data_IF_364322217509
#
_entry.id   IF_364322217509
#
_cell.length_a   1.000
_cell.length_b   1.000
_cell.length_c   1.000
_cell.angle_alpha   90.00
_cell.angle_beta   90.00
_cell.angle_gamma   90.00
#
_symmetry.space_group_name_H-M   'P 1'
#
loop_
_entity.id
_entity.type
_entity.pdbx_description
1 polymer ?
#
# COMPACT_ATOMS: atom_id res chain seq x y z
N UNK A 1 -2.01 -3.05 13.32
CA UNK A 1 -0.67 -3.96 13.52
C UNK A 1 0.05 -3.17 12.61
N UNK A 2 1.52 -2.91 13.40
CA UNK A 2 2.38 -2.97 12.24
C UNK A 2 3.65 -3.89 12.73
N UNK A 3 3.84 -4.82 11.67
CA UNK A 3 5.16 -5.72 12.05
C UNK A 3 6.37 -5.87 11.64
N UNK A 4 7.28 -5.88 11.96
CA UNK A 4 8.65 -5.42 11.54
C UNK A 4 9.09 -6.98 11.85
N UNK A 5 9.77 -8.17 10.80
CA UNK A 5 10.13 -9.60 10.98
C UNK A 5 11.82 -9.19 10.45
N UNK A 6 12.48 -9.18 11.38
CA UNK A 6 13.78 -9.18 11.23
C UNK A 6 14.55 -7.95 10.49
N UNK A 7 13.70 -7.42 10.93
CA UNK A 7 13.86 -5.58 9.88
C UNK A 7 15.40 -5.04 10.91
N UNK A 8 16.56 -5.53 10.18
CA UNK A 8 17.76 -4.41 10.82
C UNK A 8 17.41 -2.70 10.73
N UNK A 9 16.48 -2.22 11.14
CA UNK A 9 16.26 -0.89 11.43
C UNK A 9 17.14 -0.77 12.68
N UNK A 10 17.64 0.75 12.93
CA UNK A 10 18.01 0.95 14.34
C UNK A 10 16.64 1.96 14.81
N UNK A 11 16.19 1.49 15.40
CA UNK A 11 14.71 1.92 15.77
C UNK A 11 14.76 2.75 16.85
N UNK A 12 15.82 2.90 17.08
CA UNK A 12 16.66 3.86 18.50
C UNK A 12 16.99 4.88 17.85
N UNK A 13 18.12 5.07 16.99
CA UNK A 13 19.08 5.99 16.38
C UNK A 13 18.03 7.13 15.53
N UNK A 14 18.87 7.83 15.22
CA UNK A 14 18.11 9.49 14.20
C UNK A 14 16.78 9.39 14.96
N UNK A 15 17.31 9.78 16.39
CA UNK A 15 16.01 10.48 17.28
C UNK A 15 14.28 9.63 17.55
N UNK A 16 14.82 8.39 17.08
CA UNK A 16 13.65 7.74 16.84
C UNK A 16 12.79 7.77 16.13
N UNK A 17 13.34 8.53 14.63
CA UNK A 17 12.38 9.02 13.93
C UNK A 17 11.43 7.78 13.09
N UNK A 18 12.05 6.65 12.86
CA UNK A 18 11.28 4.89 12.44
C UNK A 18 10.12 4.99 13.19
N UNK A 19 10.39 4.83 15.12
CA UNK A 19 9.19 4.75 15.93
C UNK A 19 8.27 5.60 15.84
N UNK A 20 8.63 7.04 15.68
CA UNK A 20 7.57 8.09 15.48
C UNK A 20 6.61 8.03 13.92
N UNK A 21 7.56 7.39 13.13
CA UNK A 21 6.69 7.22 12.39
C UNK A 21 5.73 5.75 12.63
N UNK A 22 6.04 4.91 12.63
CA UNK A 22 5.23 3.82 13.24
C UNK A 22 4.17 4.61 14.45
N UNK A 23 4.66 5.34 15.06
CA UNK A 23 3.46 5.76 16.09
C UNK A 23 2.51 6.45 15.39
N UNK A 24 3.08 7.62 14.36
CA UNK A 24 1.55 8.21 13.44
C UNK A 24 1.28 7.24 12.92
N UNK A 25 1.60 6.48 12.46
CA UNK A 25 0.43 5.64 11.89
C UNK A 25 -0.60 4.79 12.37
N UNK A 26 0.05 3.89 13.34
CA UNK A 26 -0.45 3.50 14.03
C UNK A 26 -1.71 3.91 14.83
N UNK A 27 -2.86 3.34 15.36
CA UNK A 27 -4.23 4.40 15.62
C UNK A 27 -4.39 3.91 17.53
N UNK A 28 -4.87 4.63 18.40
CA UNK A 28 -4.08 4.73 19.64
C UNK A 28 -4.92 2.54 19.95
N UNK A 29 -4.47 2.21 20.61
CA UNK A 29 -4.60 0.66 21.06
C UNK A 29 -4.22 -0.12 20.13
N UNK A 30 -3.34 0.31 19.04
CA UNK A 30 -2.69 -0.12 18.10
C UNK A 30 -1.70 -0.56 18.44
N UNK A 31 -1.40 -1.97 18.09
CA UNK A 31 -0.19 -2.80 18.01
C UNK A 31 1.18 -2.73 17.10
N UNK A 32 2.34 -2.59 17.62
CA UNK A 32 3.24 -2.64 16.76
C UNK A 32 4.48 -3.92 17.42
N UNK A 33 4.58 -4.07 16.42
CA UNK A 33 5.49 -5.69 16.68
C UNK A 33 7.03 -5.80 16.43
N UNK A 34 7.63 -6.14 17.26
CA UNK A 34 8.99 -6.56 16.57
C UNK A 34 9.86 -7.98 16.62
N UNK A 35 9.93 -8.47 15.66
CA UNK A 35 10.82 -9.98 16.02
C UNK A 35 12.34 -10.02 15.30
N UNK A 36 12.94 -10.01 16.11
CA UNK A 36 14.32 -10.14 15.87
C UNK A 36 15.04 -9.19 16.67
N UNK A 37 16.50 -8.94 16.59
CA UNK A 37 17.14 -7.99 17.25
C UNK A 37 16.59 -6.82 17.84
N UNK A 38 16.52 -6.28 19.14
CA UNK A 38 17.61 -7.13 20.40
C UNK A 38 16.57 -7.74 20.94
N UNK A 39 15.47 -8.36 20.36
CA UNK A 39 14.52 -8.99 21.25
C UNK A 39 15.04 -10.56 21.19
N UNK A 40 14.83 -11.00 22.66
CA UNK A 40 15.78 -12.52 22.96
C UNK A 40 17.41 -12.46 22.54
N UNK A 41 17.50 -11.30 22.92
CA UNK A 41 19.12 -11.55 22.98
C UNK A 41 20.10 -12.22 23.67
N UNK A 42 19.38 -12.94 24.80
CA UNK A 42 20.26 -13.66 25.62
C UNK A 42 20.20 -14.85 24.71
N UNK A 43 19.31 -15.31 24.11
CA UNK A 43 19.73 -16.69 23.45
C UNK A 43 20.30 -16.51 22.21
N UNK A 44 20.19 -15.44 21.47
CA UNK A 44 19.77 -15.20 19.81
C UNK A 44 21.57 -14.05 19.68
N UNK A 45 21.97 -13.35 20.74
CA UNK A 45 22.96 -12.66 20.18
C UNK A 45 24.60 -12.78 19.34
N UNK A 46 24.59 -14.39 19.55
CA UNK A 46 25.92 -14.45 18.71
C UNK A 46 25.75 -14.75 17.05
N UNK A 47 24.36 -14.67 16.72
CA UNK A 47 23.82 -14.48 14.81
C UNK A 47 23.52 -13.36 14.61
N UNK A 48 23.72 -12.38 15.67
CA UNK A 48 23.75 -10.77 14.90
C UNK A 48 25.23 -9.93 15.06
N UNK A 49 26.08 -11.06 15.24
CA UNK A 49 27.72 -10.16 15.50
C UNK A 49 27.67 -9.27 16.21
N UNK A 50 27.44 -9.28 17.30
CA UNK A 50 26.76 -8.46 18.67
C UNK A 50 26.90 -8.89 19.74
N UNK A 51 27.24 -8.41 21.07
CA UNK A 51 27.96 -8.65 22.45
C UNK A 51 26.47 -8.69 23.28
N UNK A 52 25.84 -9.31 24.37
CA UNK A 52 25.28 -9.55 25.09
C UNK A 52 24.87 -8.13 25.66
N UNK A 53 25.64 -7.75 26.15
CA UNK A 53 25.75 -6.13 26.65
C UNK A 53 25.30 -4.90 25.88
N UNK A 54 25.28 -5.39 24.26
CA UNK A 54 25.01 -4.16 23.22
C UNK A 54 23.72 -4.56 23.03
N UNK A 55 23.17 -5.66 22.98
CA UNK A 55 21.61 -5.84 22.77
C UNK A 55 21.11 -5.54 24.04
N UNK A 56 21.33 -5.94 25.41
CA UNK A 56 20.34 -5.33 26.45
C UNK A 56 20.72 -3.48 26.49
N UNK A 57 21.54 -3.06 25.98
CA UNK A 57 21.37 -1.61 26.00
C UNK A 57 20.13 -1.71 24.82
N UNK A 58 20.57 -2.05 23.80
CA UNK A 58 20.19 -1.36 22.59
C UNK A 58 18.15 -1.99 23.35
N UNK A 59 17.78 -3.18 23.79
CA UNK A 59 16.95 -3.16 24.00
C UNK A 59 15.96 -2.38 25.25
N UNK A 60 16.90 -1.73 26.68
CA UNK A 60 16.36 -0.74 27.31
C UNK A 60 16.22 0.60 26.95
N UNK A 61 17.20 0.82 26.06
CA UNK A 61 17.10 2.11 25.25
C UNK A 61 15.71 2.04 24.34
N UNK A 62 15.52 1.25 23.63
CA UNK A 62 14.52 0.65 23.03
C UNK A 62 12.64 0.57 23.82
N UNK A 63 12.96 0.55 24.88
CA UNK A 63 11.91 0.17 25.54
C UNK A 63 11.96 1.61 26.11
N UNK A 64 12.40 2.47 26.81
CA UNK A 64 12.69 3.47 27.39
C UNK A 64 12.41 4.67 26.26
N UNK A 65 12.40 4.82 25.14
CA UNK A 65 11.88 5.67 23.67
C UNK A 65 10.45 5.11 23.65
N UNK A 66 9.58 3.65 23.78
CA UNK A 66 8.71 3.54 23.00
C UNK A 66 7.78 3.98 24.68
N UNK A 67 8.48 3.94 25.64
CA UNK A 67 7.74 4.17 26.89
C UNK A 67 7.19 5.78 27.14
N UNK A 68 8.42 7.09 26.61
CA UNK A 68 8.47 8.25 26.32
C UNK A 68 7.47 8.39 25.19
N UNK A 69 6.87 7.51 24.61
CA UNK A 69 6.10 7.68 23.49
C UNK A 69 4.87 7.15 23.48
N UNK A 70 4.04 6.82 24.72
CA UNK A 70 3.05 6.44 24.97
C UNK A 70 2.93 4.77 24.49
N UNK A 71 3.86 4.12 24.28
CA UNK A 71 3.76 2.66 24.31
C UNK A 71 3.66 1.97 25.55
N UNK A 72 2.64 0.62 25.70
CA UNK A 72 3.18 0.02 26.92
C UNK A 72 3.68 -1.73 26.28
N UNK A 73 4.61 -2.22 26.83
CA UNK A 73 4.74 -3.73 26.60
C UNK A 73 3.73 -4.35 26.93
N UNK A 74 3.31 -5.06 25.75
CA UNK A 74 1.71 -5.95 25.84
C UNK A 74 1.93 -7.40 26.09
N UNK A 75 3.23 -8.07 25.54
CA UNK A 75 3.58 -9.35 25.55
C UNK A 75 5.01 -9.26 25.20
N UNK A 76 5.70 -10.88 25.55
CA UNK A 76 7.15 -10.57 25.14
C UNK A 76 7.37 -12.14 24.78
N UNK A 77 7.65 -13.15 24.05
CA UNK A 77 8.26 -14.37 23.71
C UNK A 77 8.70 -14.75 22.81
N UNK A 78 10.05 -15.56 23.19
CA UNK A 78 11.15 -15.94 22.28
C UNK A 78 11.39 -14.69 21.90
N UNK A 79 11.90 -14.94 20.03
CA UNK A 79 12.00 -13.87 19.68
C UNK A 79 11.09 -12.77 18.85
N UNK A 80 9.77 -12.60 19.73
CA UNK A 80 8.47 -11.55 19.45
C UNK A 80 8.49 -10.67 20.68
N UNK A 81 8.16 -9.61 20.37
CA UNK A 81 7.69 -8.52 21.45
C UNK A 81 6.88 -7.88 21.01
N UNK A 82 5.35 -7.51 21.27
CA UNK A 82 4.60 -6.54 21.49
C UNK A 82 4.53 -5.05 22.61
N UNK A 83 4.72 -4.31 21.51
CA UNK A 83 3.92 -3.01 22.11
C UNK A 83 3.04 -2.52 22.04
N UNK A 84 1.83 -2.14 22.63
CA UNK A 84 0.56 -1.48 22.70
C UNK A 84 0.69 0.17 22.61
N UNK A 85 -0.10 0.46 21.49
CA UNK A 85 0.13 1.98 21.90
C UNK A 85 -1.37 2.67 22.88
N UNK A 86 -0.98 3.25 23.70
CA UNK A 86 -1.89 3.93 24.63
C UNK A 86 -3.01 4.13 24.37
N UNK A 87 -4.56 4.24 24.48
CA UNK A 87 -5.95 4.65 24.62
C UNK A 87 -5.96 6.09 25.75
N UNK A 88 -4.82 5.98 26.68
CA UNK A 88 -4.61 6.74 27.40
C UNK A 88 -4.23 8.35 27.26
N UNK A 89 -4.94 9.42 27.04
CA UNK A 89 -4.92 10.87 26.68
C UNK A 89 -4.04 11.41 27.70
N UNK A 90 -3.90 11.22 28.80
CA UNK A 90 -3.14 11.61 30.14
C UNK A 90 -1.73 11.62 29.71
N UNK A 91 -1.26 10.47 29.12
CA UNK A 91 -0.02 10.46 28.04
C UNK A 91 0.52 11.38 27.57
N UNK A 92 -0.65 11.22 26.70
CA UNK A 92 -0.08 12.47 25.41
C UNK A 92 -0.30 14.07 25.90
N UNK A 93 -0.93 14.20 27.13
CA UNK A 93 -1.06 16.07 27.79
C UNK A 93 -0.07 16.06 28.69
N UNK A 94 0.43 14.73 28.89
CA UNK A 94 2.26 15.84 29.94
C UNK A 94 3.20 15.46 28.51
N UNK A 95 3.05 15.61 27.80
CA UNK A 95 4.61 15.88 26.65
C UNK A 95 4.39 17.40 26.20
N UNK A 96 5.33 17.99 26.31
CA UNK A 96 5.87 19.29 26.19
C UNK A 96 6.86 19.52 25.24
N UNK A 97 6.95 20.71 25.14
CA UNK A 97 8.12 21.39 24.15
C UNK A 97 9.68 20.82 24.35
N UNK A 98 9.43 20.64 25.97
CA UNK A 98 10.41 19.99 26.27
C UNK A 98 10.82 18.38 26.92
N UNK A 99 9.60 17.49 26.33
CA UNK A 99 9.49 16.59 26.41
C UNK A 99 10.42 15.58 25.23
N UNK A 100 11.19 14.29 25.15
CA UNK A 100 11.62 13.93 24.05
C UNK A 100 10.79 12.21 23.99
N UNK A 101 10.49 12.35 23.12
CA UNK A 101 10.48 12.95 21.85
C UNK A 101 8.92 14.29 21.82
N UNK A 102 9.37 15.39 21.79
CA UNK A 102 8.12 16.38 21.60
C UNK A 102 6.72 16.26 21.04
N UNK A 103 6.12 16.94 21.30
CA UNK A 103 4.92 17.03 20.91
C UNK A 103 5.09 17.76 19.29
N UNK A 104 4.19 17.23 18.66
CA UNK A 104 4.40 17.66 17.16
C UNK A 104 3.47 19.45 17.17
N UNK A 105 3.64 20.24 16.69
CA UNK A 105 2.68 21.37 16.11
C UNK A 105 2.03 20.77 15.66
N UNK A 106 0.90 21.76 14.96
CA UNK A 106 -0.57 21.67 14.21
C UNK A 106 -0.08 22.35 12.81
N UNK A 107 1.25 22.71 12.31
CA UNK A 107 1.54 23.13 11.23
C UNK A 107 1.40 22.62 10.04
N UNK A 108 0.90 21.27 10.57
CA UNK A 108 0.99 20.20 8.90
C UNK A 108 0.27 18.87 9.53
N UNK A 109 -0.85 18.46 8.44
CA UNK A 109 -1.38 17.92 8.55
C UNK A 109 -0.92 16.21 8.69
N UNK A 110 -0.94 15.76 9.99
CA UNK A 110 -0.86 14.28 10.45
C UNK A 110 -0.90 13.28 9.20
N UNK A 111 -1.36 13.68 8.49
CA UNK A 111 -2.45 11.95 7.32
C UNK A 111 -1.38 12.33 6.33
N UNK A 112 -1.15 13.73 5.94
CA UNK A 112 0.28 14.04 4.67
C UNK A 112 0.85 12.83 4.48
N UNK A 113 1.57 12.21 3.48
CA UNK A 113 1.67 11.23 3.86
C UNK A 113 3.40 11.54 2.48
N UNK A 114 2.91 11.81 1.28
CA UNK A 114 3.84 12.41 -0.15
C UNK A 114 4.63 13.25 0.01
N UNK A 115 5.97 13.12 -0.37
CA UNK A 115 6.82 14.19 -0.32
C UNK A 115 7.08 15.33 1.10
N UNK A 116 6.74 14.44 2.24
CA UNK A 116 6.29 15.18 3.55
C UNK A 116 7.27 14.76 4.24
N UNK A 117 8.51 15.28 4.91
CA UNK A 117 9.42 15.27 5.25
C UNK A 117 9.23 14.69 6.77
N UNK A 118 9.67 13.11 7.54
CA UNK A 118 9.48 12.53 8.58
C UNK A 118 9.83 14.09 9.37
N UNK A 119 9.18 13.61 10.93
CA UNK A 119 9.50 14.65 12.43
C UNK A 119 10.25 14.05 13.31
N UNK A 120 10.64 14.30 13.82
CA UNK A 120 11.26 14.29 15.12
C UNK A 120 10.57 14.22 16.39
N UNK A 121 9.01 14.22 16.26
CA UNK A 121 8.10 14.66 17.03
C UNK A 121 6.75 13.60 17.27
N UNK A 122 6.27 13.56 18.03
CA UNK A 122 4.98 12.84 18.66
C UNK A 122 3.70 13.29 18.21
N UNK A 123 3.02 12.76 17.10
CA UNK A 123 1.54 13.62 17.06
C UNK A 123 0.68 12.95 17.82
N UNK A 124 -0.15 13.46 18.45
CA UNK A 124 -1.15 13.10 19.68
C UNK A 124 -2.32 12.69 18.87
N UNK A 125 -2.95 11.86 19.06
CA UNK A 125 -4.51 11.31 18.50
C UNK A 125 -5.32 12.93 18.61
N UNK A 126 -6.13 12.77 18.16
CA UNK A 126 -6.86 14.03 17.74
C UNK A 126 -8.33 13.75 18.90
N UNK A 127 -8.62 14.66 19.66
CA UNK A 127 -9.73 14.25 21.03
C UNK A 127 -11.30 14.37 20.23
N UNK A 128 -11.22 15.05 19.14
CA UNK A 128 -11.98 15.39 18.31
C UNK A 128 -12.78 14.48 17.81
N UNK A 129 -12.09 13.59 17.23
CA UNK A 129 -12.57 12.41 16.29
C UNK A 129 -12.65 10.44 17.51
N UNK A 130 -13.75 10.66 17.90
CA UNK A 130 -14.33 10.04 18.95
C UNK A 130 -14.11 8.44 18.16
N UNK A 131 -13.88 8.03 16.97
CA UNK A 131 -13.60 6.68 16.78
C UNK A 131 -12.75 6.47 16.61
N UNK A 132 -11.54 6.87 16.55
CA UNK A 132 -10.29 6.61 16.16
C UNK A 132 -9.32 5.29 16.96
N UNK A 133 -10.42 5.40 18.40
CA UNK A 133 -10.17 4.22 19.16
C UNK A 133 -10.70 2.82 18.43
N UNK A 134 -10.06 1.87 18.57
CA UNK A 134 -10.01 0.33 18.10
C UNK A 134 -11.14 -0.35 18.48
N UNK A 135 -12.17 0.28 19.63
CA UNK A 135 -13.03 0.14 20.78
C UNK A 135 -14.26 0.05 19.77
N UNK A 136 -14.23 1.59 19.26
CA UNK A 136 -15.46 1.85 18.38
C UNK A 136 -15.67 1.59 16.74
N UNK A 137 -14.19 0.93 16.35
CA UNK A 137 -14.61 0.82 15.05
C UNK A 137 -15.35 -0.60 14.74
N UNK A 138 -16.33 -0.68 14.03
CA UNK A 138 -16.97 -1.73 13.56
C UNK A 138 -16.00 -3.02 13.57
N UNK A 139 -16.49 -4.08 13.04
CA UNK A 139 -15.84 -5.53 13.28
C UNK A 139 -15.59 -5.76 11.39
N UNK A 140 -14.95 -6.36 11.28
CA UNK A 140 -14.91 -7.08 10.07
C UNK A 140 -15.76 -7.87 10.09
N UNK A 141 -16.56 -8.52 8.91
CA UNK A 141 -16.61 -7.31 7.25
C UNK A 141 -17.18 -5.75 7.39
N UNK A 142 -18.35 -5.71 8.68
CA UNK A 142 -19.45 -4.77 8.17
C UNK A 142 -18.81 -3.27 8.34
N UNK A 143 -17.54 -3.21 9.23
CA UNK A 143 -16.65 -1.73 8.78
C UNK A 143 -16.71 -1.73 7.31
N UNK A 144 -16.91 -2.47 6.35
CA UNK A 144 -16.78 -1.60 5.20
C UNK A 144 -17.89 -1.26 4.24
N UNK A 145 -18.82 -1.58 5.14
CA UNK A 145 -20.62 -1.13 4.61
C UNK A 145 -20.72 0.71 5.22
N UNK A 146 -20.04 0.90 6.74
CA UNK A 146 -20.30 1.94 7.59
C UNK A 146 -19.61 3.05 7.26
N UNK A 147 -20.69 4.02 7.13
CA UNK A 147 -19.29 5.51 6.71
C UNK A 147 -18.98 5.81 7.74
N UNK A 148 -16.87 5.63 7.58
CA UNK A 148 -16.37 6.21 9.21
C UNK A 148 -16.32 8.09 8.89
N UNK A 149 -16.16 8.72 10.25
CA UNK A 149 -16.52 9.62 10.47
C UNK A 149 -15.45 10.85 9.80
N UNK A 150 -14.23 10.16 9.24
CA UNK A 150 -13.45 10.98 8.50
C UNK A 150 -13.78 11.41 7.40
N UNK A 151 -14.83 10.33 6.80
CA UNK A 151 -15.39 10.85 4.90
C UNK A 151 -15.86 12.53 5.45
N UNK A 152 -16.41 12.88 6.52
CA UNK A 152 -16.89 14.17 6.83
C UNK A 152 -15.84 15.67 6.61
N UNK A 153 -14.59 14.52 6.81
CA UNK A 153 -13.37 15.77 6.75
C UNK A 153 -12.88 15.73 5.41
N UNK A 154 -12.94 15.05 4.19
CA UNK A 154 -12.59 15.09 3.15
C UNK A 154 -13.40 16.33 2.57
N UNK A 155 -12.40 17.15 1.38
CA UNK A 155 -13.70 18.17 0.72
C UNK A 155 -15.02 17.19 0.16
N UNK A 156 -16.09 18.12 0.20
CA UNK A 156 -17.60 17.23 -0.07
C UNK A 156 -17.93 16.25 0.21
N UNK A 157 -17.10 15.32 1.24
CA UNK A 157 -17.86 14.26 1.79
C UNK A 157 -18.97 14.50 2.60
N UNK A 158 -19.60 13.23 2.52
CA UNK A 158 -20.85 12.95 3.67
C UNK A 158 -20.65 11.33 3.25
N UNK A 159 -21.35 10.99 4.46
CA UNK A 159 -22.48 9.18 4.62
C UNK A 159 -23.35 9.55 3.34
N UNK A 160 -24.25 10.18 3.19
CA UNK A 160 -24.92 10.22 1.63
C UNK A 160 -23.98 9.66 0.60
N UNK A 161 -22.97 10.63 0.02
CA UNK A 161 -21.73 10.61 -0.59
C UNK A 161 -20.92 9.23 -0.85
N UNK A 162 -20.66 8.51 0.63
CA UNK A 162 -19.97 7.30 0.57
C UNK A 162 -21.13 6.59 0.39
N UNK A 163 -22.50 5.70 0.93
CA UNK A 163 -23.49 5.32 0.69
C UNK A 163 -23.47 5.72 -0.94
N UNK A 164 -23.66 6.55 -1.93
CA UNK A 164 -23.87 7.01 -3.25
C UNK A 164 -22.79 6.22 -4.05
N UNK A 165 -21.19 6.43 -3.31
CA UNK A 165 -20.30 5.59 -4.20
C UNK A 165 -19.92 4.37 -3.96
N UNK A 166 -20.35 3.52 -2.89
CA UNK A 166 -20.95 2.38 -2.27
C UNK A 166 -21.98 1.59 -4.14
N UNK A 167 -22.89 1.90 -3.83
CA UNK A 167 -24.03 1.65 -4.58
C UNK A 167 -23.60 1.79 -5.70
N UNK A 168 -22.91 2.93 -6.33
CA UNK A 168 -22.35 2.87 -7.79
C UNK A 168 -21.30 1.46 -8.22
N UNK A 169 -20.52 1.47 -7.58
CA UNK A 169 -19.33 0.50 -7.36
C UNK A 169 -20.24 -1.09 -7.38
N UNK A 170 -21.22 -1.42 -6.72
CA UNK A 170 -22.28 -2.59 -6.83
C UNK A 170 -22.50 -2.72 -8.12
N UNK A 171 -23.38 -1.40 -8.49
CA UNK A 171 -23.59 -1.38 -10.04
C UNK A 171 -22.96 -1.51 -10.95
N UNK A 172 -21.60 -0.79 -11.42
CA UNK A 172 -20.26 -1.05 -11.97
C UNK A 172 -20.03 -2.49 -12.00
N UNK A 173 -19.62 -2.52 -10.88
CA UNK A 173 -19.04 -4.00 -10.87
C UNK A 173 -19.92 -5.20 -10.93
N UNK A 174 -21.33 -5.61 -11.22
CA UNK A 174 -21.84 -6.33 -12.00
C UNK A 174 -21.84 -6.34 -13.53
N UNK A 175 -21.82 -5.41 -13.91
CA UNK A 175 -21.79 -4.96 -15.27
C UNK A 175 -20.11 -5.39 -16.05
N UNK A 176 -18.91 -5.25 -14.95
CA UNK A 176 -18.14 -5.25 -15.10
C UNK A 176 -18.02 -7.08 -15.27
N UNK A 177 -18.50 -7.20 -14.52
CA UNK A 177 -18.46 -8.84 -14.66
C UNK A 177 -19.39 -9.90 -15.82
N UNK A 178 -20.15 -8.58 -16.31
CA UNK A 178 -20.42 -9.25 -17.56
C UNK A 178 -19.55 -9.48 -19.00
N UNK A 179 -18.90 -8.13 -18.83
CA UNK A 179 -17.33 -7.83 -19.63
C UNK A 179 -16.39 -8.59 -19.83
N UNK A 180 -15.77 -9.21 -18.27
CA UNK A 180 -15.05 -9.71 -18.03
C UNK A 180 -15.54 -11.10 -17.16
N UNK A 181 -15.97 -12.29 -17.49
CA UNK A 181 -17.10 -13.23 -16.58
C UNK A 181 -15.58 -13.57 -15.55
N UNK A 182 -14.43 -13.36 -15.63
CA UNK A 182 -13.51 -14.18 -15.04
C UNK A 182 -13.30 -13.18 -13.81
N UNK A 183 -13.62 -12.01 -13.78
CA UNK A 183 -13.44 -11.20 -12.62
C UNK A 183 -14.87 -11.45 -11.28
N UNK A 184 -13.93 -11.79 -10.14
CA UNK A 184 -14.28 -12.39 -9.26
C UNK A 184 -14.56 -14.00 -8.97
N UNK A 185 -13.86 -14.97 -10.17
CA UNK A 185 -13.07 -15.87 -10.10
C UNK A 185 -11.62 -16.35 -9.38
N UNK A 186 -11.15 -17.03 -10.01
CA UNK A 186 -9.89 -17.92 -9.13
C UNK A 186 -9.06 -17.18 -10.37
N UNK A 187 -9.24 -16.55 -11.24
CA UNK A 187 -8.45 -16.43 -12.19
C UNK A 187 -7.54 -14.60 -11.89
N UNK A 188 -7.63 -14.50 -11.41
CA UNK A 188 -7.21 -13.13 -10.87
C UNK A 188 -7.31 -13.18 -9.24
N UNK A 189 -6.06 -13.03 -8.55
CA UNK A 189 -5.49 -13.02 -7.06
C UNK A 189 -5.17 -11.30 -6.84
N UNK A 190 -4.18 -10.50 -7.53
CA UNK A 190 -3.71 -9.63 -7.26
C UNK A 190 -4.58 -8.45 -8.21
N UNK A 191 -4.79 -7.53 -7.38
CA UNK A 191 -5.45 -6.23 -8.32
C UNK A 191 -4.79 -4.81 -7.78
N UNK A 192 -4.92 -4.42 -8.35
CA UNK A 192 -4.59 -2.52 -8.33
C UNK A 192 -6.27 -2.09 -8.56
N UNK A 193 -6.29 -0.99 -7.88
CA UNK A 193 -7.70 0.30 -8.27
C UNK A 193 -6.16 1.62 -7.86
N UNK A 194 -5.90 2.14 -9.11
CA UNK A 194 -5.16 2.85 -9.59
C UNK A 194 -5.48 4.41 -9.19
N UNK A 195 -6.62 4.52 -8.96
CA UNK A 195 -7.36 5.73 -8.98
C UNK A 195 -8.47 5.60 -7.71
N UNK A 196 -8.25 5.26 -6.61
CA UNK A 196 -9.34 4.85 -6.14
C UNK A 196 -9.97 6.39 -5.10
N UNK A 197 -10.99 6.36 -4.66
CA UNK A 197 -11.73 7.65 -3.68
C UNK A 197 -11.73 6.85 -2.35
N UNK A 198 -12.65 6.45 -2.38
CA UNK A 198 -13.26 5.27 -0.62
C UNK A 198 -12.70 4.08 -0.80
N UNK A 199 -12.14 3.30 -1.62
CA UNK A 199 -12.20 1.98 -2.29
C UNK A 199 -13.33 1.19 -2.13
N UNK A 200 -14.62 1.74 -3.24
CA UNK A 200 -15.90 1.41 -3.39
C UNK A 200 -15.50 0.28 -4.30
N UNK A 201 -14.25 0.00 -5.20
CA UNK A 201 -14.38 -1.02 -6.46
C UNK A 201 -14.37 -1.85 -5.24
N UNK A 202 -12.71 -2.37 -4.33
CA UNK A 202 -12.17 -3.26 -3.49
C UNK A 202 -13.25 -3.83 -2.47
N UNK A 203 -14.44 -2.58 -1.92
CA UNK A 203 -15.39 -3.20 -1.28
C UNK A 203 -16.25 -4.29 -1.69
N UNK A 204 -16.93 -3.61 -3.03
CA UNK A 204 -17.39 -4.37 -3.94
C UNK A 204 -16.98 -5.95 -4.59
N UNK A 205 -15.91 -5.93 -4.28
CA UNK A 205 -15.12 -6.99 -4.80
C UNK A 205 -14.45 -8.15 -3.15
N UNK A 206 -15.41 -7.68 -1.75
CA UNK A 206 -14.72 -8.59 -1.19
C UNK A 206 -15.25 -9.84 -0.91
N UNK A 207 -16.62 -10.41 -1.58
CA UNK A 207 -16.61 -11.60 -1.78
C UNK A 207 -15.88 -12.24 -2.55
N UNK A 208 -14.67 -12.06 -3.45
CA UNK A 208 -13.94 -12.78 -4.31
C UNK A 208 -12.91 -12.98 -3.62
N UNK A 209 -12.23 -14.39 -3.90
CA UNK A 209 -10.76 -14.43 -3.35
C UNK A 209 -9.50 -13.99 -3.68
N UNK A 210 -9.80 -12.63 -3.76
CA UNK A 210 -8.55 -12.06 -4.47
C UNK A 210 -8.49 -10.37 -2.98
N UNK A 211 -7.37 -10.04 -3.22
CA UNK A 211 -7.03 -8.94 -2.81
C UNK A 211 -6.67 -7.64 -3.99
N UNK A 212 -6.86 -6.32 -3.31
CA UNK A 212 -7.32 -5.38 -3.75
C UNK A 212 -6.09 -4.02 -3.64
N UNK A 213 -5.23 -3.71 -4.18
CA UNK A 213 -4.27 -2.43 -3.93
C UNK A 213 -5.03 -0.98 -3.93
N UNK A 214 -5.31 -0.41 -3.22
CA UNK A 214 -6.37 0.61 -3.32
C UNK A 214 -5.17 2.25 -3.38
N UNK A 215 -4.66 2.45 -4.69
CA UNK A 215 -4.28 3.87 -4.74
C UNK A 215 -4.92 4.82 -4.88
N UNK A 216 -4.23 5.98 -3.96
CA UNK A 216 -4.97 7.26 -3.73
C UNK A 216 -4.03 8.04 -4.18
N UNK A 217 -4.12 9.61 -5.29
CA UNK A 217 -3.51 10.44 -5.79
C UNK A 217 -3.06 10.89 -4.91
N UNK A 218 -1.42 11.25 -4.55
CA UNK A 218 -0.95 11.86 -3.44
C UNK A 218 -1.03 13.95 -4.21
N UNK A 219 -2.06 13.84 -5.13
CA UNK A 219 -2.31 15.45 -6.03
C UNK A 219 -3.79 14.77 -5.91
N UNK A 220 -4.35 14.00 -5.17
CA UNK A 220 -6.19 14.41 -5.16
C UNK A 220 -7.01 14.48 -3.77
N UNK A 221 -8.21 13.93 -3.46
CA UNK A 221 -8.51 13.89 -2.25
C UNK A 221 -7.61 13.01 -1.27
N UNK A 222 -7.09 13.34 0.11
CA UNK A 222 -6.79 12.74 0.69
C UNK A 222 -7.78 11.77 1.79
N UNK A 223 -7.87 10.71 0.81
CA UNK A 223 -9.54 9.43 1.26
C UNK A 223 -8.21 8.47 1.84
N UNK A 224 -7.04 8.57 2.10
CA UNK A 224 -6.21 6.81 2.22
C UNK A 224 -6.99 6.71 4.03
N UNK A 225 -7.00 7.67 4.47
CA UNK A 225 -7.41 7.47 6.11
C UNK A 225 -8.84 6.18 6.03
N UNK A 226 -9.81 6.86 4.91
CA UNK A 226 -11.20 6.10 4.36
C UNK A 226 -11.20 5.22 4.23
N UNK A 227 -10.17 4.84 3.51
CA UNK A 227 -9.65 3.18 3.30
C UNK A 227 -9.35 2.36 4.41
N UNK A 228 -8.75 2.73 5.35
CA UNK A 228 -7.98 2.08 6.36
C UNK A 228 -8.70 1.92 7.38
N UNK A 229 -9.60 3.12 7.17
CA UNK A 229 -11.39 2.60 8.28
C UNK A 229 -12.18 1.74 8.08
N UNK A 230 -12.49 1.48 6.67
CA UNK A 230 -12.87 0.54 6.12
C UNK A 230 -11.94 -1.10 6.25
N UNK A 231 -10.94 -1.06 6.17
CA UNK A 231 -10.14 -2.07 6.94
C UNK A 231 -9.30 -2.56 5.71
N UNK A 232 -9.50 -1.58 4.44
CA UNK A 232 -9.29 -2.14 2.80
C UNK A 232 -7.63 -1.41 3.16
N UNK A 233 -6.68 -2.58 2.38
CA UNK A 233 -5.78 -1.65 2.35
C UNK A 233 -5.27 -0.80 1.31
N UNK A 234 -4.09 0.17 0.87
CA UNK A 234 -4.20 1.37 0.12
C UNK A 234 -2.85 2.14 0.55
N UNK A 235 -2.47 2.99 -0.06
CA UNK A 235 -1.52 3.58 -0.59
C UNK A 235 -1.30 5.00 -1.21
N UNK A 236 -0.56 6.14 -0.96
CA UNK A 236 -0.36 7.16 -1.82
C UNK A 236 0.10 6.73 -3.04
N UNK A 237 0.23 7.42 -4.39
CA UNK A 237 1.12 7.95 -5.41
C UNK A 237 0.91 8.30 -5.93
N UNK A 238 2.33 8.99 -6.96
CA UNK A 238 2.22 9.86 -7.69
C UNK A 238 2.71 8.87 -9.22
N UNK A 239 1.27 8.98 -10.42
CA UNK A 239 1.30 8.00 -11.08
C UNK A 239 2.57 8.78 -12.38
N UNK A 240 2.93 10.18 -12.26
CA UNK A 240 4.44 10.28 -12.76
C UNK A 240 5.61 10.19 -12.20
N UNK A 241 5.96 9.06 -11.04
CA UNK A 241 6.98 8.52 -10.79
C UNK A 241 6.59 6.96 -10.96
N UNK A 242 7.62 6.28 -10.62
CA UNK A 242 7.46 4.46 -11.18
C UNK A 242 7.27 3.57 -9.24
N UNK A 243 5.79 3.19 -9.45
CA UNK A 243 5.31 2.33 -8.68
C UNK A 243 6.49 1.79 -7.94
N UNK A 244 6.79 2.09 -6.73
CA UNK A 244 7.08 0.72 -5.31
C UNK A 244 6.47 -0.64 -5.73
N UNK A 245 6.81 -1.57 -6.80
CA UNK A 245 6.62 -2.85 -6.62
C UNK A 245 7.39 -3.68 -7.81
N UNK A 246 7.41 -4.63 -7.58
CA UNK A 246 8.06 -5.49 -8.84
C UNK A 246 7.26 -5.75 -9.72
N UNK A 247 7.99 -5.69 -11.23
CA UNK A 247 7.52 -5.99 -12.32
C UNK A 247 6.40 -7.07 -12.39
N UNK A 248 5.45 -7.27 -12.85
CA UNK A 248 4.92 -8.35 -13.26
C UNK A 248 3.68 -8.46 -11.71
N UNK A 249 3.50 -7.82 -10.98
CA UNK A 249 3.20 -8.19 -9.15
C UNK A 249 1.58 -8.70 -9.67
N UNK A 250 0.79 -7.45 -10.70
CA UNK A 250 -0.53 -7.44 -10.02
C UNK A 250 -0.99 -8.30 -11.62
N UNK A 251 -2.46 -9.44 -11.36
CA UNK A 251 -2.97 -10.01 -12.56
C UNK A 251 -4.08 -8.95 -13.21
N UNK A 252 -4.74 -7.82 -12.84
CA UNK A 252 -5.74 -6.97 -12.82
C UNK A 252 -5.12 -5.36 -12.21
N UNK A 253 -5.43 -4.48 -13.49
CA UNK A 253 -5.19 -3.20 -12.79
C UNK A 253 -6.60 -2.56 -13.39
N UNK A 254 -6.94 -2.01 -12.37
CA UNK A 254 -8.20 -1.08 -12.33
C UNK A 254 -7.94 0.39 -12.57
N UNK A 255 -8.12 1.23 -13.37
CA UNK A 255 -8.41 2.91 -13.43
C UNK A 255 -10.27 3.18 -13.70
N UNK A 256 -10.60 4.58 -12.81
CA UNK A 256 -11.53 5.02 -13.41
C UNK A 256 -10.84 6.59 -13.09
N UNK A 257 -11.38 7.43 -14.28
CA UNK A 257 -11.10 9.07 -14.24
C UNK A 257 -9.86 9.48 -14.02
N UNK A 258 -8.72 8.52 -14.02
CA UNK A 258 -7.43 8.75 -13.64
C UNK A 258 -6.13 9.76 -14.87
N UNK A 259 -6.93 9.45 -16.20
CA UNK A 259 -5.81 9.92 -16.94
C UNK A 259 -7.01 12.10 -16.98
N UNK A 260 -7.87 11.54 -17.13
CA UNK A 260 -8.83 12.55 -16.67
C UNK A 260 -8.67 14.00 -15.57
N UNK A 261 -7.98 13.04 -14.61
CA UNK A 261 -7.70 13.64 -13.31
C UNK A 261 -6.22 14.19 -13.56
N UNK A 262 -5.44 13.49 -13.79
CA UNK A 262 -4.10 13.47 -13.32
C UNK A 262 -3.37 13.71 -14.75
N UNK A 263 -3.73 13.98 -16.11
CA UNK A 263 -3.51 13.70 -17.80
C UNK A 263 -2.18 15.33 -17.94
N UNK A 264 -2.72 15.96 -17.19
CA UNK A 264 -2.07 17.32 -17.21
C UNK A 264 -0.76 17.87 -16.10
N UNK A 265 -0.31 16.58 -15.27
CA UNK A 265 1.16 16.72 -14.99
C UNK A 265 2.04 15.86 -15.45
N UNK A 266 1.86 14.95 -16.25
CA UNK A 266 2.63 13.99 -17.19
C UNK A 266 2.27 12.94 -18.13
N UNK A 267 2.88 13.05 -18.90
CA UNK A 267 2.14 11.90 -19.89
C UNK A 267 1.76 11.23 -20.01
N UNK A 268 0.83 10.41 -20.92
CA UNK A 268 -0.41 9.38 -20.60
C UNK A 268 0.65 8.17 -20.77
N UNK A 269 1.68 8.67 -21.93
CA UNK A 269 2.59 7.25 -22.34
C UNK A 269 3.69 6.61 -21.15
N UNK A 270 4.04 6.99 -20.32
CA UNK A 270 4.83 7.10 -18.89
C UNK A 270 4.17 6.16 -18.02
N UNK A 271 2.97 6.80 -17.74
CA UNK A 271 1.83 6.11 -16.55
C UNK A 271 1.21 4.74 -17.69
N UNK A 272 1.23 4.76 -18.67
CA UNK A 272 0.92 3.38 -19.68
C UNK A 272 2.09 2.28 -19.44
N UNK A 273 3.48 2.92 -19.68
CA UNK A 273 4.41 2.04 -19.38
C UNK A 273 4.59 1.53 -18.06
N UNK A 274 4.40 2.56 -17.19
CA UNK A 274 4.43 1.75 -16.08
C UNK A 274 3.39 0.47 -15.76
N UNK A 275 2.21 0.74 -16.08
CA UNK A 275 1.16 0.33 -16.21
C UNK A 275 1.77 -1.37 -16.16
N UNK A 276 2.08 -1.33 -17.57
CA UNK A 276 2.82 -2.38 -18.25
C UNK A 276 3.73 -3.44 -17.68
N UNK A 277 4.82 -2.35 -17.25
CA UNK A 277 5.80 -2.93 -16.37
C UNK A 277 4.99 -4.09 -14.64
N UNK A 278 4.09 -3.22 -14.40
CA UNK A 278 3.21 -3.70 -12.96
C UNK A 278 2.72 -5.07 -13.38
N UNK A 279 1.98 -4.85 -15.22
CA UNK A 279 1.18 -5.79 -14.98
C UNK A 279 1.69 -7.03 -15.47
N UNK A 280 1.52 -8.94 -14.98
CA UNK A 280 1.87 -9.59 -15.26
C UNK A 280 1.12 -9.90 -16.58
N UNK A 281 1.97 -11.04 -17.77
CA UNK A 281 1.92 -11.79 -18.76
C UNK A 281 0.27 -12.17 -18.77
N UNK A 282 -0.56 -12.02 -20.37
CA UNK A 282 -1.86 -12.05 -19.70
C UNK A 282 -2.95 -11.89 -19.13
N UNK A 283 -2.35 -10.75 -17.90
CA UNK A 283 -3.37 -10.02 -17.32
C UNK A 283 -4.02 -9.19 -17.91
N UNK A 284 -5.03 -8.57 -17.05
CA UNK A 284 -6.23 -7.43 -18.28
C UNK A 284 -5.84 -5.91 -17.37
N UNK A 285 -6.75 -5.52 -17.46
CA UNK A 285 -6.97 -3.82 -17.66
C UNK A 285 -8.43 -3.49 -18.05
N UNK A 286 -8.87 -2.59 -16.72
CA UNK A 286 -10.64 -2.14 -16.89
C UNK A 286 -9.88 -0.68 -17.15
N UNK A 287 -10.88 0.13 -18.27
CA UNK A 287 -9.79 1.48 -18.26
C UNK A 287 -11.53 1.94 -18.08
N UNK A 288 -12.22 2.55 -17.23
CA UNK A 288 -12.99 3.75 -17.60
C UNK A 288 -12.15 5.67 -17.33
N UNK A 289 -13.21 6.15 -18.64
CA UNK A 289 -12.69 7.70 -18.79
C UNK A 289 -12.93 7.64 -20.09
N UNK A 290 -12.97 9.36 -20.18
CA UNK A 290 -13.70 10.00 -21.28
C UNK A 290 -13.58 9.09 -22.76
N UNK A 291 -14.16 9.31 -23.61
CA UNK A 291 -13.82 8.85 -24.77
C UNK A 291 -12.53 9.24 -25.61
N UNK A 292 -12.10 10.49 -25.56
CA UNK A 292 -10.95 11.09 -25.90
C UNK A 292 -9.84 10.19 -25.45
N UNK A 293 -9.53 10.04 -23.81
CA UNK A 293 -8.78 9.33 -23.55
C UNK A 293 -8.82 8.05 -23.91
N UNK A 294 -10.03 7.38 -23.57
CA UNK A 294 -10.38 5.83 -24.26
C UNK A 294 -9.06 5.39 -25.79
N UNK A 295 -9.70 6.60 -26.44
CA UNK A 295 -9.14 6.36 -27.92
C UNK A 295 -7.51 6.65 -27.95
N UNK A 296 -7.10 7.40 -27.23
CA UNK A 296 -5.97 7.54 -27.27
C UNK A 296 -4.70 6.77 -26.24
N UNK A 297 -5.54 6.33 -25.35
CA UNK A 297 -4.51 4.67 -24.84
C UNK A 297 -4.85 3.39 -25.51
N UNK A 298 -5.93 3.60 -26.39
CA UNK A 298 -6.14 2.31 -27.63
C UNK A 298 -5.30 2.45 -28.39
N UNK A 299 -4.75 3.68 -29.11
CA UNK A 299 -3.54 3.77 -29.78
C UNK A 299 -2.36 3.69 -29.47
N UNK A 300 -1.74 3.81 -27.80
CA UNK A 300 -0.43 3.45 -27.41
C UNK A 300 -0.49 2.04 -26.68
N UNK A 301 -1.76 1.70 -26.38
CA UNK A 301 -1.43 0.15 -25.75
C UNK A 301 -1.52 -0.68 -26.95
N UNK A 302 -2.00 -0.33 -28.40
CA UNK A 302 -1.26 -1.47 -29.46
C UNK A 302 -0.06 -1.31 -29.53
N UNK A 303 0.82 0.10 -29.45
CA UNK A 303 2.32 -0.34 -29.29
C UNK A 303 2.69 -1.50 -28.35
N UNK A 304 2.54 -1.12 -26.79
CA UNK A 304 2.49 -2.02 -26.18
C UNK A 304 2.00 -3.67 -26.01
N UNK A 305 1.48 -4.06 -27.24
CA UNK A 305 0.27 -5.07 -27.68
C UNK A 305 -0.23 -5.71 -27.00
N UNK A 306 -1.13 -4.72 -26.50
CA UNK A 306 -2.28 -5.12 -26.11
C UNK A 306 -3.38 -5.18 -26.82
N UNK A 307 -4.16 -6.60 -26.14
CA UNK A 307 -5.38 -6.53 -27.42
C UNK A 307 -6.46 -5.84 -26.49
N UNK A 308 -7.28 -4.56 -27.22
CA UNK A 308 -7.95 -3.70 -26.59
C UNK A 308 -9.44 -3.58 -27.19
N UNK A 309 -10.63 -4.04 -26.28
CA UNK A 309 -11.97 -3.53 -26.89
C UNK A 309 -12.66 -2.86 -26.12
N UNK A 310 -13.06 -1.77 -26.59
CA UNK A 310 -14.10 -0.51 -26.14
C UNK A 310 -15.00 -0.96 -26.49
N UNK A 311 -15.99 -0.92 -25.00
CA UNK A 311 -17.18 -1.13 -24.42
C UNK A 311 -17.67 -0.23 -24.17
N UNK A 312 -19.19 0.11 -24.09
CA UNK A 312 -20.35 1.06 -23.20
C UNK A 312 -20.46 0.88 -21.74
N UNK A 313 -20.77 1.78 -21.19
CA UNK A 313 -20.99 1.98 -19.66
C UNK A 313 -22.02 0.94 -19.59
N UNK A 314 -22.78 1.32 -17.88
CA UNK A 314 -23.86 0.85 -17.31
C UNK A 314 -24.65 1.95 -17.71
N UNK A 315 -25.00 2.81 -17.83
CA UNK A 315 -25.59 3.90 -18.40
C UNK A 315 -25.39 4.85 -19.12
N UNK A 316 -24.80 4.03 -20.45
CA UNK A 316 -24.16 4.86 -21.71
C UNK A 316 -24.18 6.95 -21.85
N UNK A 317 -23.29 7.21 -21.43
CA UNK A 317 -22.64 8.33 -21.38
C UNK A 317 -21.45 8.54 -22.19
N UNK A 318 -20.97 10.13 -21.05
CA UNK A 318 -19.72 10.16 -22.25
C UNK A 318 -18.41 9.81 -21.70
N UNK A 319 -18.55 8.92 -20.74
CA UNK A 319 -17.44 7.47 -20.68
C UNK A 319 -17.51 6.31 -21.16
N UNK A 320 -16.57 5.48 -21.85
CA UNK A 320 -16.39 4.50 -22.26
C UNK A 320 -15.36 3.63 -21.41
N UNK A 321 -15.57 2.32 -21.81
CA UNK A 321 -14.84 1.06 -21.34
C UNK A 321 -13.94 0.85 -22.15
N UNK A 322 -12.51 0.81 -21.68
CA UNK A 322 -11.78 0.00 -22.61
C UNK A 322 -11.58 -1.38 -21.82
N UNK A 323 -11.09 -2.67 -22.36
CA UNK A 323 -11.19 -3.92 -21.70
C UNK A 323 -9.78 -4.18 -22.62
N UNK A 324 -8.71 -4.16 -21.89
CA UNK A 324 -7.37 -5.00 -22.32
C UNK A 324 -6.83 -5.80 -21.80
N UNK A 325 -6.69 -6.98 -22.64
CA UNK A 325 -5.31 -8.03 -22.02
C UNK A 325 -4.23 -8.10 -22.37
N UNK A 326 -2.58 -7.66 -21.86
CA UNK A 326 -1.81 -7.70 -22.11
C UNK A 326 -0.88 -9.05 -22.97
N UNK A 327 -0.74 -9.15 -24.03
CA UNK A 327 0.19 -10.21 -24.57
C UNK A 327 1.04 -10.48 -24.31
N UNK A 328 1.12 -11.95 -23.82
CA UNK A 328 2.86 -12.43 -23.67
C UNK A 328 2.96 -12.84 -25.39
N UNK A 329 4.57 -12.09 -25.31
CA UNK A 329 5.70 -11.81 -26.48
C UNK A 329 7.13 -11.99 -26.50
N UNK A 330 7.47 -12.53 -27.33
CA UNK A 330 8.78 -12.55 -27.22
C UNK A 330 9.26 -11.94 -28.07
N UNK A 331 10.89 -11.82 -28.13
CA UNK A 331 11.66 -10.89 -29.03
C UNK A 331 11.85 -11.82 -30.38
N UNK A 332 11.57 -12.45 -31.24
CA UNK A 332 12.26 -12.98 -32.29
C UNK A 332 13.44 -12.95 -32.57
N UNK A 333 14.59 -12.56 -31.86
CA UNK A 333 15.76 -12.57 -31.61
C UNK A 333 16.55 -13.94 -31.17
N UNK A 334 15.87 -14.71 -30.09
CA UNK A 334 15.77 -15.58 -29.29
C UNK A 334 15.17 -16.97 -30.00
N UNK A 335 14.19 -16.58 -31.53
CA UNK A 335 13.88 -17.82 -31.91
C UNK A 335 14.43 -18.10 -33.22
N UNK A 336 15.53 -17.30 -34.23
CA UNK A 336 16.46 -17.02 -34.27
C UNK A 336 17.62 -18.21 -34.61
N UNK A 337 17.79 -18.43 -33.40
CA UNK A 337 19.52 -19.20 -33.05
C UNK A 337 19.31 -21.04 -32.47
N UNK A 338 18.11 -21.45 -32.67
CA UNK A 338 17.83 -23.10 -32.58
C UNK A 338 17.33 -23.74 -33.78
N UNK A 339 18.56 -23.74 -34.14
CA UNK A 339 18.25 -24.63 -35.27
C UNK A 339 17.56 -26.53 -35.38
N UNK A 340 17.23 -26.99 -36.76
CA UNK A 340 16.07 -28.24 -36.53
C UNK A 340 17.11 -29.46 -35.83
N UNK A 341 18.04 -29.38 -34.37
CA UNK A 341 18.52 -30.32 -34.14
C UNK A 341 18.86 -30.53 -32.42
N UNK A 342 18.84 -29.07 -32.12
CA UNK A 342 18.79 -29.55 -30.21
C UNK A 342 17.51 -29.51 -29.11
N UNK A 343 18.50 -30.85 -29.08
CA UNK A 343 17.86 -31.58 -27.75
C UNK A 343 17.38 -30.64 -26.91
N UNK A 344 16.60 -30.46 -25.96
CA UNK A 344 15.44 -30.21 -24.89
C UNK A 344 16.35 -30.36 -23.67
N UNK A 345 17.66 -29.69 -22.96
CA UNK A 345 17.99 -29.25 -21.64
C UNK A 345 18.30 -27.69 -21.57
N UNK A 346 16.78 -27.64 -20.69
CA UNK A 346 17.04 -26.28 -20.17
C UNK A 346 17.79 -25.65 -19.47
N UNK A 347 18.80 -25.67 -19.34
CA UNK A 347 19.62 -24.74 -18.64
C UNK A 347 18.68 -23.16 -17.97
N UNK A 348 18.52 -22.97 -17.21
CA UNK A 348 17.79 -21.87 -16.34
C UNK A 348 19.39 -21.05 -16.90
N UNK A 349 19.58 -20.21 -17.20
CA UNK A 349 20.33 -19.00 -17.09
C UNK A 349 19.86 -18.08 -16.42
N UNK A 350 20.98 -17.96 -15.01
CA UNK A 350 20.66 -16.82 -13.79
C UNK A 350 21.16 -15.58 -14.14
N UNK A 351 20.24 -14.74 -14.79
CA UNK A 351 20.70 -13.23 -15.01
C UNK A 351 21.73 -13.33 -13.23
N UNK A 352 22.90 -13.04 -13.51
CA UNK A 352 23.32 -12.45 -12.34
C UNK A 352 23.40 -10.66 -12.55
N UNK A 353 22.45 -9.94 -11.84
CA UNK A 353 22.66 -8.69 -11.82
C UNK A 353 24.19 -8.00 -11.61
N UNK A 354 24.82 -7.45 -12.80
CA UNK A 354 25.67 -6.64 -12.04
C UNK A 354 25.37 -4.98 -12.19
N UNK A 355 24.36 -4.97 -11.06
CA UNK A 355 24.91 -3.23 -11.09
C UNK A 355 25.59 -2.82 -10.20
N UNK A 356 26.84 -2.32 -11.04
CA UNK A 356 27.63 -0.87 -10.87
C UNK A 356 27.40 -0.20 -9.70
N UNK A 357 27.37 0.13 -8.33
CA UNK A 357 27.33 1.00 -8.15
C UNK A 357 28.15 2.31 -8.83
N UNK A 358 26.97 3.37 -9.19
CA UNK A 358 26.98 4.40 -10.04
C UNK A 358 26.45 5.65 -9.07
N UNK A 359 27.35 6.27 -8.47
CA UNK A 359 26.60 7.19 -7.80
C UNK A 359 25.56 7.80 -8.53
N UNK A 360 24.46 7.85 -7.72
CA UNK A 360 23.33 8.89 -7.55
C UNK A 360 23.28 9.97 -6.29
N UNK A 361 23.38 10.59 -6.13
CA UNK A 361 23.57 11.73 -5.09
C UNK A 361 22.53 11.25 -3.78
N UNK A 362 22.88 10.75 -2.56
CA UNK A 362 22.10 10.43 -1.61
C UNK A 362 21.00 11.33 -0.80
N UNK A 363 20.62 12.38 -0.80
CA UNK A 363 19.60 13.13 -0.35
C UNK A 363 18.43 13.26 -1.17
N UNK A 364 17.38 12.27 -0.51
CA UNK A 364 15.70 12.58 0.06
C UNK A 364 14.93 11.22 -0.90
N UNK A 365 15.02 10.14 -1.18
CA UNK A 365 14.52 9.01 -2.07
C UNK A 365 14.48 7.87 -0.96
N UNK A 366 14.95 7.39 -0.54
CA UNK A 366 15.38 5.98 0.55
C UNK A 366 14.86 5.81 1.20
N UNK A 367 14.14 7.71 2.39
CA UNK A 367 13.60 7.52 3.42
C UNK A 367 12.07 7.48 3.14
N UNK A 368 11.03 7.26 2.17
CA UNK A 368 10.11 7.23 1.67
C UNK A 368 9.59 5.74 1.74
N UNK A 369 10.78 4.83 0.80
CA UNK A 369 10.54 3.76 0.67
C UNK A 369 10.60 2.80 1.82
N UNK A 370 11.12 2.89 3.07
CA UNK A 370 11.39 2.02 3.69
C UNK A 370 9.55 2.14 4.63
N UNK A 371 9.07 2.87 4.75
CA UNK A 371 7.84 2.68 5.46
C UNK A 371 6.90 1.85 4.92
N UNK A 372 6.95 1.80 3.53
CA UNK A 372 6.12 1.23 2.64
C UNK A 372 6.74 -0.52 2.59
N UNK A 373 7.39 -0.66 2.70
CA UNK A 373 8.22 -1.86 2.93
C UNK A 373 7.63 -2.76 4.14
N UNK A 374 7.31 -1.50 5.40
CA UNK A 374 6.87 -2.57 6.44
C UNK A 374 5.40 -2.45 6.94
N UNK A 375 4.38 -2.45 6.03
CA UNK A 375 3.00 -2.59 6.06
C UNK A 375 2.32 -4.13 5.57
N UNK A 376 3.51 -5.35 5.96
CA UNK A 376 2.02 -6.27 5.90
C UNK A 376 0.78 -6.24 6.74
N UNK A 377 0.15 -5.92 5.60
CA UNK A 377 -1.30 -5.88 6.56
C UNK A 377 -1.94 -7.36 6.55
N UNK A 378 -1.60 -8.29 7.64
CA UNK A 378 -2.36 -9.52 7.66
C UNK A 378 -3.95 -9.68 7.31
N UNK A 379 -4.49 -9.91 6.46
CA UNK A 379 -6.25 -10.14 6.25
C UNK A 379 -6.59 -10.54 7.14
N UNK A 380 -7.62 -10.13 8.01
CA UNK A 380 -8.63 -10.64 9.44
C UNK A 380 -9.69 -11.31 8.62
N UNK A 381 -9.54 -12.93 8.87
CA UNK A 381 -10.21 -13.53 8.30
C UNK A 381 -10.84 -14.93 7.73
N UNK A 382 -9.27 -14.84 6.64
CA UNK A 382 -9.28 -16.32 5.78
C UNK A 382 -8.45 -17.50 6.35
N UNK A 383 -8.40 -18.62 6.67
CA UNK A 383 -7.58 -19.08 7.02
C UNK A 383 -6.75 -19.66 5.77
N UNK A 384 -5.67 -19.38 5.53
CA UNK A 384 -5.05 -20.04 4.60
C UNK A 384 -4.19 -19.21 3.75
N UNK A 385 -4.18 -17.81 3.62
CA UNK A 385 -3.57 -17.26 2.74
C UNK A 385 -1.90 -16.38 3.53
N UNK A 386 -1.73 -17.19 4.49
CA UNK A 386 0.13 -16.48 4.69
C UNK A 386 0.88 -17.39 4.05
N UNK A 387 1.52 -17.34 2.58
CA UNK A 387 2.24 -18.12 2.15
C UNK A 387 3.42 -16.75 1.95
N UNK A 388 4.63 -17.08 2.68
CA UNK A 388 5.96 -16.45 2.55
C UNK A 388 6.29 -15.98 1.08
N UNK A 389 6.50 -14.73 0.69
CA UNK A 389 7.32 -14.76 -0.19
C UNK A 389 9.06 -15.10 0.50
N UNK A 390 9.64 -16.21 -0.10
CA UNK A 390 10.57 -16.49 0.51
C UNK A 390 11.88 -15.80 -0.54
N UNK A 391 12.61 -15.40 0.39
CA UNK A 391 13.61 -15.53 -0.33
C UNK A 391 14.36 -16.80 -0.39
#
# INVERSE_FOLDING_TARGET
MAHCSRCLIPWTEFDGLYLLEIHRILRPGGFWVLSGPPINYKNRWRGWNTTIDEQKKDFEDLKKLLTSMCFKLYNMKDDIAVWQKSTDIDCYNQLTLSSYPPKCDDSRDPDSAWYIPLRPCITAPNQNTKILSLTSTPKWPERLNESPERVSMVPSGSDNVFKHDQSKWNARLKHYKKLLPSLGGDKFRNVMDMNTLYGGFAAALIGSPLWVMNVVSSYGINSLGIIYDRGLIGTYHDWCEPFSTYPRTYDLLHLDGLFTAESHRCEMKYVLLEMDRILRPSGHVIIRETSFFVDAISTIAKDLKWSCEKQETEQNGKEKLLICQKKLWYSKMLSAKLGPGATKQGKVVSWRDHSTDDEVSPRGLHLVKIVYRIIHVIKPGQPGMARSSSL
#
